data_IF_827671437208
#
_entry.id   IF_827671437208
#
_cell.length_a   1.000
_cell.length_b   1.000
_cell.length_c   1.000
_cell.angle_alpha   90.00
_cell.angle_beta   90.00
_cell.angle_gamma   90.00
#
_symmetry.space_group_name_H-M   'P 1'
#
loop_
_entity.id
_entity.type
_entity.pdbx_description
1 polymer ?
#
# COMPACT_ATOMS: atom_id res chain seq x y z
N UNK A 1 -21.53 6.44 53.45
CA UNK A 1 -22.49 5.71 52.29
C UNK A 1 -21.25 6.18 50.32
N UNK A 2 -20.25 4.90 50.89
CA UNK A 2 -18.96 4.81 49.89
C UNK A 2 -19.49 3.86 49.63
N UNK A 3 -20.54 3.14 48.99
CA UNK A 3 -20.87 2.01 48.13
C UNK A 3 -21.67 1.71 46.52
N UNK A 4 -20.30 3.02 45.90
CA UNK A 4 -20.44 2.82 44.41
C UNK A 4 -19.64 1.45 44.60
N UNK A 5 -19.20 0.30 44.80
CA UNK A 5 -18.79 -0.57 44.87
C UNK A 5 -18.57 -0.17 43.47
N UNK A 6 -17.21 0.24 42.54
CA UNK A 6 -17.24 0.31 40.99
C UNK A 6 -16.77 -1.03 40.82
N UNK A 7 -17.78 -1.60 39.94
CA UNK A 7 -17.76 -3.32 39.41
C UNK A 7 -16.59 -3.57 38.35
N UNK A 8 -15.58 -4.45 38.99
CA UNK A 8 -14.91 -4.48 37.84
C UNK A 8 -14.95 -4.91 36.61
N UNK A 9 -15.89 -5.50 36.28
CA UNK A 9 -16.37 -5.75 35.25
C UNK A 9 -16.56 -4.64 33.78
N UNK A 10 -16.41 -3.46 34.41
CA UNK A 10 -17.23 -2.02 33.74
C UNK A 10 -15.51 -1.34 33.42
N UNK A 11 -14.91 -1.40 34.51
CA UNK A 11 -13.45 -1.33 33.86
C UNK A 11 -12.53 -1.66 32.72
N UNK A 12 -13.02 -3.23 32.75
CA UNK A 12 -12.50 -4.31 32.21
C UNK A 12 -13.61 -3.96 30.67
N UNK A 13 -14.79 -3.80 30.68
CA UNK A 13 -14.99 -3.18 29.52
C UNK A 13 -14.49 -2.20 28.64
N UNK A 14 -14.53 -1.21 29.59
CA UNK A 14 -14.05 -0.03 28.77
C UNK A 14 -12.51 -0.02 28.29
N UNK A 15 -11.98 -0.71 29.00
CA UNK A 15 -10.46 -1.05 28.65
C UNK A 15 -10.45 -2.00 27.09
N UNK A 16 -11.32 -2.74 27.55
CA UNK A 16 -11.31 -4.04 26.15
C UNK A 16 -11.84 -2.69 24.71
N UNK A 17 -13.14 -2.21 24.83
CA UNK A 17 -13.70 -0.83 24.03
C UNK A 17 -12.50 -0.16 23.64
N UNK A 18 -11.71 0.82 24.59
CA UNK A 18 -10.49 1.53 23.87
C UNK A 18 -9.44 0.49 22.97
N UNK A 19 -9.35 -0.13 23.58
CA UNK A 19 -8.05 -1.06 23.06
C UNK A 19 -8.44 -1.47 21.51
N UNK A 20 -10.34 -1.82 21.10
CA UNK A 20 -10.65 -2.45 20.11
C UNK A 20 -10.28 -1.16 19.28
N UNK A 21 -11.44 -0.09 19.36
CA UNK A 21 -11.43 1.10 18.94
C UNK A 21 -9.71 1.53 18.12
N UNK A 22 -8.52 1.66 19.21
CA UNK A 22 -7.44 1.86 18.90
C UNK A 22 -7.07 0.91 17.71
N UNK A 23 -6.82 -0.16 17.87
CA UNK A 23 -6.98 -1.49 16.66
C UNK A 23 -7.71 -1.65 15.16
N UNK A 24 -8.73 -1.11 15.45
CA UNK A 24 -9.95 -0.42 14.64
C UNK A 24 -8.77 0.54 13.36
N UNK A 25 -8.35 1.74 13.94
CA UNK A 25 -7.89 2.93 13.49
C UNK A 25 -6.91 3.16 12.92
N UNK A 26 -6.00 2.21 13.54
CA UNK A 26 -4.86 1.68 13.09
C UNK A 26 -5.00 0.71 12.10
N UNK A 27 -6.00 0.17 11.79
CA UNK A 27 -6.10 -0.70 10.89
C UNK A 27 -6.78 0.34 8.95
N UNK A 28 -7.54 0.96 9.63
CA UNK A 28 -8.18 1.72 8.45
C UNK A 28 -6.81 2.76 8.31
N UNK A 29 -6.65 3.52 8.93
CA UNK A 29 -5.37 4.49 8.35
C UNK A 29 -4.07 3.69 8.25
N UNK A 30 -3.87 2.45 7.99
CA UNK A 30 -3.19 1.83 7.19
C UNK A 30 -3.45 1.46 5.95
N UNK A 31 -4.60 1.44 5.52
CA UNK A 31 -5.39 0.69 4.47
C UNK A 31 -5.45 2.09 2.96
N UNK A 32 -5.78 3.10 4.28
CA UNK A 32 -5.77 4.93 3.77
C UNK A 32 -4.05 5.23 2.80
N UNK A 33 -3.06 5.23 3.87
CA UNK A 33 -1.84 5.23 3.48
C UNK A 33 -1.75 4.53 2.32
N UNK A 34 -1.90 2.83 2.66
CA UNK A 34 -1.51 2.27 1.21
C UNK A 34 -1.89 2.02 0.25
N UNK A 35 -2.84 3.18 -0.14
CA UNK A 35 -3.96 3.47 -0.86
C UNK A 35 -3.53 4.78 -1.66
N UNK A 36 -2.98 5.54 -1.02
CA UNK A 36 -2.88 6.98 -1.14
C UNK A 36 -1.48 6.66 -1.85
N UNK A 37 -0.34 6.33 -0.86
CA UNK A 37 1.12 6.36 -1.26
C UNK A 37 1.08 6.02 -3.35
N UNK A 38 1.13 5.02 -3.25
CA UNK A 38 0.91 4.50 -4.48
C UNK A 38 0.47 5.42 -5.74
N UNK A 39 -0.56 5.94 -5.24
CA UNK A 39 -1.75 6.87 -6.02
C UNK A 39 -0.76 7.99 -5.95
N UNK A 40 -0.30 8.74 -5.26
CA UNK A 40 0.83 9.92 -5.14
C UNK A 40 1.72 9.97 -6.17
N UNK A 41 2.46 8.55 -5.95
CA UNK A 41 3.83 8.15 -6.38
C UNK A 41 3.53 8.31 -8.12
N UNK A 42 2.81 7.57 -8.46
CA UNK A 42 2.46 7.53 -9.98
C UNK A 42 2.02 8.95 -10.83
N UNK A 43 1.68 9.74 -10.13
CA UNK A 43 0.69 11.21 -10.33
C UNK A 43 2.07 11.99 -10.21
N UNK A 44 3.37 11.81 -9.15
CA UNK A 44 4.36 13.00 -9.00
C UNK A 44 5.66 12.48 -9.69
N UNK A 45 5.46 11.13 -9.61
CA UNK A 45 6.57 10.45 -10.81
C UNK A 45 7.03 11.40 -12.27
N UNK A 46 6.02 11.07 -12.90
CA UNK A 46 6.21 11.49 -14.47
C UNK A 46 6.36 12.92 -14.24
N UNK A 47 5.53 13.71 -13.60
CA UNK A 47 6.10 15.20 -13.57
C UNK A 47 7.12 15.52 -13.37
N UNK A 48 7.72 15.12 -12.37
CA UNK A 48 8.69 15.14 -11.61
C UNK A 48 10.00 15.10 -12.80
N UNK A 49 9.75 13.61 -13.25
CA UNK A 49 10.75 13.24 -14.61
C UNK A 49 10.98 13.70 -15.95
N UNK A 50 9.71 14.49 -15.87
CA UNK A 50 9.75 14.91 -16.81
C UNK A 50 10.38 16.67 -17.29
N UNK A 51 9.97 17.47 -16.00
CA UNK A 51 10.88 18.34 -15.37
C UNK A 51 12.36 18.39 -15.41
N UNK A 52 12.84 17.15 -14.97
CA UNK A 52 14.11 17.52 -14.80
C UNK A 52 15.02 16.56 -16.37
N UNK A 53 14.20 16.64 -17.31
CA UNK A 53 14.86 16.51 -18.72
C UNK A 53 15.63 14.90 -18.84
N UNK A 54 14.97 13.95 -17.82
CA UNK A 54 15.82 12.56 -17.86
C UNK A 54 15.65 11.65 -19.17
N UNK A 55 14.99 12.52 -20.05
CA UNK A 55 14.53 11.27 -21.65
C UNK A 55 16.12 10.94 -22.19
N UNK A 56 17.08 11.38 -22.03
CA UNK A 56 18.16 11.18 -22.70
C UNK A 56 18.63 10.01 -22.17
N UNK A 57 17.93 9.68 -20.94
CA UNK A 57 18.97 8.05 -20.14
C UNK A 57 18.24 7.04 -20.75
N UNK A 58 17.38 6.66 -21.39
CA UNK A 58 16.64 5.50 -21.55
C UNK A 58 16.15 4.67 -20.50
N UNK A 59 15.70 5.14 -19.28
CA UNK A 59 14.95 4.65 -18.38
C UNK A 59 13.54 5.44 -18.42
N UNK A 60 12.55 4.36 -19.08
CA UNK A 60 11.11 4.53 -19.12
C UNK A 60 11.10 4.50 -17.46
N UNK A 61 9.91 6.06 -17.30
CA UNK A 61 9.69 6.75 -16.25
C UNK A 61 8.67 5.31 -15.27
N UNK A 62 7.88 4.49 -16.16
CA UNK A 62 7.19 4.12 -15.68
C UNK A 62 7.65 2.98 -14.48
N UNK A 63 8.82 2.43 -14.98
CA UNK A 63 10.20 1.36 -14.31
C UNK A 63 10.50 2.03 -13.08
N UNK A 64 10.46 3.35 -12.93
CA UNK A 64 11.31 4.01 -11.78
C UNK A 64 10.04 4.57 -10.46
N UNK A 65 9.26 4.75 -11.30
CA UNK A 65 7.42 4.61 -10.42
C UNK A 65 7.35 2.92 -9.69
N UNK A 66 7.79 2.11 -10.21
CA UNK A 66 7.65 0.96 -9.65
C UNK A 66 8.38 0.76 -8.68
N UNK A 67 9.54 0.99 -8.81
CA UNK A 67 10.80 0.96 -8.11
C UNK A 67 10.93 1.37 -6.58
N UNK A 68 10.46 3.06 -6.89
CA UNK A 68 10.10 3.33 -6.07
C UNK A 68 9.17 3.57 -5.06
N UNK A 69 7.75 2.87 -5.40
CA UNK A 69 6.73 2.76 -4.80
C UNK A 69 6.79 1.55 -3.71
N UNK A 70 7.91 0.35 -4.85
CA UNK A 70 8.23 -1.10 -4.02
C UNK A 70 9.39 -0.84 -2.39
N UNK A 71 10.05 0.12 -3.21
CA UNK A 71 11.05 0.44 -1.46
C UNK A 71 10.18 1.07 -0.63
N UNK A 72 9.36 2.28 -0.78
CA UNK A 72 8.45 2.76 0.39
C UNK A 72 7.23 1.91 0.45
N UNK A 73 6.40 1.03 0.14
CA UNK A 73 5.87 -0.20 0.58
C UNK A 73 6.67 -1.11 1.92
N UNK A 74 7.54 -1.29 1.14
CA UNK A 74 8.87 -2.18 1.64
C UNK A 74 9.10 -1.39 3.36
N UNK A 75 9.43 -0.21 3.31
CA UNK A 75 9.67 0.79 4.66
C UNK A 75 8.28 1.15 5.23
N UNK A 76 7.02 0.99 4.84
CA UNK A 76 6.15 1.21 5.53
C UNK A 76 5.30 0.07 6.41
N UNK A 77 5.76 -1.35 5.68
CA UNK A 77 5.97 -2.70 5.79
C UNK A 77 6.33 -3.12 7.36
N UNK A 78 7.76 -2.34 7.06
CA UNK A 78 8.83 -2.15 8.45
C UNK A 78 8.18 -1.07 9.60
N UNK A 79 7.54 -0.14 9.59
CA UNK A 79 7.24 0.48 10.30
C UNK A 79 5.79 0.35 10.83
N UNK A 80 4.68 -0.73 9.66
CA UNK A 80 3.64 -0.87 10.80
C UNK A 80 3.84 -2.39 11.37
N UNK A 81 4.59 -2.76 11.42
CA UNK A 81 5.41 -4.04 12.39
C UNK A 81 6.09 -3.23 13.32
N UNK A 82 6.58 -2.20 13.54
CA UNK A 82 6.78 -1.73 14.96
C UNK A 82 5.71 -1.73 15.82
N UNK A 83 4.46 -1.54 15.53
CA UNK A 83 3.16 -2.16 16.70
C UNK A 83 2.87 -3.26 16.61
N UNK A 84 3.61 -4.05 16.36
CA UNK A 84 3.36 -5.42 16.54
C UNK A 84 4.62 -6.17 17.10
N UNK A 85 4.73 -6.86 18.08
CA UNK A 85 5.79 -7.32 18.59
C UNK A 85 6.24 -9.02 17.67
N UNK A 86 5.43 -8.60 16.10
CA UNK A 86 5.60 -10.01 15.50
C UNK A 86 6.80 -9.88 14.62
N UNK A 87 7.66 -10.34 14.29
CA UNK A 87 8.61 -10.72 13.17
C UNK A 87 8.40 -9.55 12.33
N UNK A 88 9.16 -8.72 12.26
CA UNK A 88 8.94 -7.31 11.41
C UNK A 88 9.46 -7.41 9.82
N UNK A 89 9.93 -8.26 9.65
CA UNK A 89 10.37 -8.55 8.05
C UNK A 89 9.33 -9.63 7.88
N UNK A 90 8.61 -10.40 8.21
CA UNK A 90 7.29 -11.18 7.57
C UNK A 90 6.84 -10.67 6.87
N UNK A 91 5.89 -9.49 8.63
CA UNK A 91 4.74 -8.85 7.88
C UNK A 91 4.78 -7.90 6.41
N UNK A 92 6.48 -7.24 6.23
CA UNK A 92 6.89 -6.57 5.27
C UNK A 92 6.90 -7.31 3.83
N UNK A 93 7.21 -9.04 3.81
CA UNK A 93 7.70 -9.28 3.01
C UNK A 93 6.19 -9.94 2.31
N UNK A 94 5.41 -10.36 3.21
CA UNK A 94 3.67 -10.60 2.88
C UNK A 94 3.00 -9.53 1.85
N UNK A 95 3.12 -8.23 2.86
CA UNK A 95 2.87 -6.94 1.63
C UNK A 95 3.09 -6.68 0.91
N UNK A 96 4.77 -7.02 0.71
CA UNK A 96 4.98 -7.01 -0.84
C UNK A 96 4.37 -8.06 -2.19
N UNK A 97 4.33 -9.18 -1.54
CA UNK A 97 4.02 -10.47 -1.97
C UNK A 97 2.73 -10.65 -2.87
N UNK A 98 1.77 -9.43 -2.09
CA UNK A 98 0.21 -9.10 -2.13
C UNK A 98 0.39 -7.81 -3.28
N UNK A 99 1.14 -7.30 -3.28
CA UNK A 99 1.27 -6.11 -3.74
C UNK A 99 1.78 -6.97 -5.49
N UNK A 100 2.63 -7.74 -5.85
CA UNK A 100 3.21 -8.26 -6.67
C UNK A 100 2.29 -8.85 -7.20
N UNK A 101 1.25 -9.88 -6.51
CA UNK A 101 -0.05 -10.41 -6.94
C UNK A 101 -0.81 -9.80 -7.55
N UNK A 102 -0.85 -8.38 -6.92
CA UNK A 102 -2.16 -7.25 -7.42
C UNK A 102 -1.58 -6.66 -8.97
N UNK A 103 0.04 -6.61 -8.84
CA UNK A 103 0.25 -5.61 -10.10
C UNK A 103 0.02 -7.08 -11.25
N UNK A 104 0.08 -8.71 -11.03
CA UNK A 104 0.48 -9.42 -11.85
C UNK A 104 -1.31 -9.77 -12.35
N UNK A 105 -1.77 -9.73 -11.31
CA UNK A 105 -3.51 -10.19 -11.92
C UNK A 105 -4.36 -8.37 -12.17
N UNK A 106 -3.74 -7.65 -12.33
CA UNK A 106 -4.45 -6.21 -12.87
C UNK A 106 -3.72 -6.69 -14.80
N UNK A 107 -2.36 -6.74 -14.11
CA UNK A 107 -1.82 -6.71 -15.63
C UNK A 107 -2.59 -8.25 -16.16
N UNK A 108 -2.81 -8.93 -16.15
CA UNK A 108 -2.98 -10.77 -16.46
C UNK A 108 -4.68 -10.03 -16.90
N UNK A 109 -5.63 -9.55 -16.35
CA UNK A 109 -6.56 -8.61 -16.70
C UNK A 109 -6.63 -7.63 -18.05
N UNK A 110 -5.93 -6.71 -17.97
CA UNK A 110 -5.65 -5.98 -19.23
C UNK A 110 -5.42 -6.35 -20.54
N UNK A 111 -3.76 -7.57 -20.37
CA UNK A 111 -3.99 -8.23 -21.79
C UNK A 111 -4.95 -9.23 -21.59
N UNK A 112 -5.57 -9.88 -20.69
CA UNK A 112 -7.08 -10.95 -21.65
C UNK A 112 -8.04 -9.91 -21.62
N UNK A 113 -8.31 -8.98 -21.49
CA UNK A 113 -9.29 -7.83 -22.20
C UNK A 113 -8.97 -6.93 -23.04
N UNK A 114 -7.90 -6.70 -23.84
CA UNK A 114 -6.88 -6.60 -24.96
C UNK A 114 -7.27 -7.28 -25.85
N UNK A 115 -6.54 -8.36 -25.46
CA UNK A 115 -6.84 -10.04 -26.53
C UNK A 115 -8.49 -9.66 -26.86
N UNK A 116 -9.27 -10.17 -26.15
CA UNK A 116 -10.73 -10.26 -26.14
C UNK A 116 -11.71 -9.04 -26.86
N UNK A 117 -11.26 -8.11 -26.80
CA UNK A 117 -11.59 -6.32 -27.79
C UNK A 117 -11.00 -6.30 -29.00
N UNK A 118 -9.97 -7.60 -29.32
CA UNK A 118 -8.86 -7.54 -30.69
C UNK A 118 -9.09 -6.10 -31.07
N UNK A 119 -8.26 -5.31 -30.38
CA UNK A 119 -7.74 -4.26 -30.93
C UNK A 119 -6.74 -4.25 -31.80
N UNK A 120 -6.48 -4.58 -33.24
CA UNK A 120 -5.16 -4.35 -34.04
C UNK A 120 -4.30 -3.55 -33.07
N UNK A 121 -2.83 -4.09 -33.05
CA UNK A 121 -1.59 -3.01 -32.88
C UNK A 121 -2.18 -1.53 -32.57
N UNK A 122 -1.73 -1.27 -31.27
CA UNK A 122 -1.35 -0.36 -30.20
C UNK A 122 -0.28 -0.66 -30.54
N UNK A 123 1.01 -0.41 -31.33
CA UNK A 123 2.25 -0.78 -31.26
C UNK A 123 2.58 0.25 -29.93
N UNK A 124 3.70 -0.90 -29.24
CA UNK A 124 4.86 -0.15 -29.22
C UNK A 124 5.92 1.30 -29.14
N UNK A 125 4.94 2.07 -28.64
CA UNK A 125 5.36 3.29 -28.85
C UNK A 125 4.90 4.20 -27.97
N UNK A 126 4.93 4.10 -26.80
CA UNK A 126 5.11 4.68 -25.58
C UNK A 126 5.66 4.00 -24.18
N UNK A 127 6.77 3.28 -24.58
CA UNK A 127 7.36 2.57 -23.68
C UNK A 127 8.95 3.54 -23.79
#
# INVERSE_FOLDING_TARGET
>A
FDEYKEDPDKHILDTAIVDSEKEGFIMMLSFCMFSVIPSTIYVFVPEYVNSIGVEDTGISASSLSISITSVIMLLLGIWKSKFFDSSWVVFGIETVMVLLLCIMSAYGIGYGLASAIGTPNIDTSAM
#
